data_IF_134114169499
#
_entry.id   IF_134114169499
#
_cell.length_a   1.000
_cell.length_b   1.000
_cell.length_c   1.000
_cell.angle_alpha   90.00
_cell.angle_beta   90.00
_cell.angle_gamma   90.00
#
_symmetry.space_group_name_H-M   'P 1'
#
loop_
_entity.id
_entity.type
_entity.pdbx_description
1 polymer ?
#
# COMPACT_ATOMS: atom_id res chain seq x y z
N UNK A 1 -27.77 2.81 3.12
CA UNK A 1 -26.95 2.25 2.20
C UNK A 1 -26.86 0.75 1.79
N UNK A 2 -27.32 -0.20 0.40
CA UNK A 2 -27.88 -0.80 0.41
C UNK A 2 -26.52 -1.45 -0.59
N UNK A 3 -26.21 -2.89 -0.55
CA UNK A 3 -25.16 -3.64 -1.11
C UNK A 3 -24.95 -2.80 -2.49
N UNK A 4 -26.27 -3.22 -3.12
CA UNK A 4 -25.42 -2.53 -4.42
C UNK A 4 -24.82 -1.02 -4.88
N UNK A 5 -25.30 -0.02 -3.78
CA UNK A 5 -24.95 1.23 -3.73
C UNK A 5 -23.49 0.84 -2.77
N UNK A 6 -23.29 0.27 -1.90
CA UNK A 6 -21.80 -0.69 -1.77
C UNK A 6 -20.68 -0.46 -3.04
N UNK A 7 -21.60 -1.40 -3.50
CA UNK A 7 -20.66 -1.91 -4.49
C UNK A 7 -19.85 -1.19 -5.77
N UNK A 8 -21.22 0.11 -6.06
CA UNK A 8 -20.88 1.22 -6.57
C UNK A 8 -20.37 2.22 -6.34
N UNK A 9 -20.12 2.04 -5.31
CA UNK A 9 -19.29 2.77 -4.24
C UNK A 9 -17.72 2.52 -4.31
N UNK A 10 -17.69 1.16 -4.28
CA UNK A 10 -16.44 0.35 -4.29
C UNK A 10 -15.28 0.86 -5.98
N UNK A 11 -16.03 0.25 -7.10
CA UNK A 11 -16.19 0.78 -8.11
C UNK A 11 -15.83 2.16 -8.28
N UNK A 12 -16.55 3.05 -7.55
CA UNK A 12 -16.19 4.24 -7.78
C UNK A 12 -14.65 5.21 -7.00
N UNK A 13 -13.99 4.22 -5.90
CA UNK A 13 -12.84 4.06 -5.29
C UNK A 13 -11.99 3.86 -6.34
N UNK A 14 -12.28 2.73 -6.98
CA UNK A 14 -11.51 2.65 -7.68
C UNK A 14 -10.81 2.84 -9.19
N UNK A 15 -11.99 4.04 -9.61
CA UNK A 15 -11.79 4.86 -10.40
C UNK A 15 -10.84 6.09 -10.17
N UNK A 16 -10.86 6.76 -9.01
CA UNK A 16 -10.06 7.47 -8.66
C UNK A 16 -8.75 6.94 -8.04
N UNK A 17 -8.55 5.91 -7.59
CA UNK A 17 -7.04 5.54 -7.75
C UNK A 17 -6.48 5.79 -9.03
N UNK A 18 -5.37 6.61 -8.89
CA UNK A 18 -4.29 7.09 -9.90
C UNK A 18 -3.58 5.47 -10.19
N UNK A 19 -3.71 5.96 -11.90
CA UNK A 19 -2.53 4.94 -12.05
C UNK A 19 -1.32 4.59 -12.01
N UNK A 20 -1.31 3.42 -12.04
CA UNK A 20 0.33 2.87 -11.85
C UNK A 20 1.09 3.15 -13.35
N UNK A 21 1.99 3.91 -12.94
CA UNK A 21 2.95 3.95 -13.92
C UNK A 21 3.11 2.62 -14.96
N UNK A 22 3.30 2.38 -16.16
CA UNK A 22 4.46 1.14 -16.25
C UNK A 22 5.73 0.48 -15.94
N UNK A 23 6.22 1.76 -15.68
CA UNK A 23 7.47 0.91 -15.01
C UNK A 23 7.39 0.25 -13.80
N UNK A 24 6.47 0.66 -13.18
CA UNK A 24 6.11 0.23 -11.66
C UNK A 24 5.39 -1.06 -11.65
N UNK A 25 5.31 -1.52 -12.94
CA UNK A 25 4.31 -2.60 -13.04
C UNK A 25 5.17 -4.06 -13.59
N UNK A 26 6.26 -3.95 -12.08
CA UNK A 26 7.02 -4.97 -12.39
C UNK A 26 7.00 -6.24 -11.39
N UNK A 27 7.63 -7.27 -11.83
CA UNK A 27 7.48 -8.49 -11.34
C UNK A 27 7.32 -8.59 -10.00
N UNK A 28 8.62 -7.65 -9.16
CA UNK A 28 8.69 -7.04 -7.66
C UNK A 28 7.59 -6.70 -7.17
N UNK A 29 6.84 -5.93 -7.83
CA UNK A 29 5.93 -5.33 -7.48
C UNK A 29 4.62 -5.81 -7.29
N UNK A 30 4.32 -7.15 -8.17
CA UNK A 30 3.11 -7.84 -8.00
C UNK A 30 3.06 -8.15 -7.03
N UNK A 31 1.96 -9.05 -6.94
CA UNK A 31 0.94 -9.35 -5.54
C UNK A 31 0.45 -10.60 -6.06
N UNK A 32 1.32 -11.99 -5.63
CA UNK A 32 0.98 -12.90 -5.87
C UNK A 32 -0.46 -13.38 -5.16
N UNK A 33 -1.52 -14.54 -5.62
CA UNK A 33 -2.65 -15.11 -4.80
C UNK A 33 -3.56 -14.54 -5.54
N UNK A 34 -3.88 -13.55 -6.58
CA UNK A 34 -4.72 -12.82 -6.81
C UNK A 34 -5.41 -13.13 -8.45
N UNK A 35 -6.25 -13.77 -8.45
CA UNK A 35 -7.23 -14.21 -9.76
C UNK A 35 -6.68 -13.20 -10.66
N UNK A 36 -7.02 -11.30 -10.20
CA UNK A 36 -6.66 -10.35 -11.20
C UNK A 36 -4.99 -9.82 -11.18
N UNK A 37 -4.57 -9.13 -12.11
CA UNK A 37 -3.13 -8.88 -11.74
C UNK A 37 -3.37 -7.38 -10.77
N UNK A 38 -2.63 -7.61 -9.70
CA UNK A 38 -2.64 -6.94 -9.16
C UNK A 38 -0.73 -6.22 -8.48
N UNK A 39 -0.93 -5.17 -8.54
CA UNK A 39 0.60 -4.51 -8.66
C UNK A 39 0.67 -3.41 -7.29
N UNK A 40 1.53 -3.92 -6.48
CA UNK A 40 1.87 -2.84 -5.53
C UNK A 40 3.27 -2.15 -5.20
N UNK A 41 3.33 -0.94 -5.36
CA UNK A 41 4.78 -0.64 -5.12
C UNK A 41 4.67 0.86 -3.53
N UNK A 42 5.82 0.22 -2.64
CA UNK A 42 5.85 0.82 -1.88
C UNK A 42 7.07 1.85 -1.28
N UNK A 43 7.03 3.04 -1.21
CA UNK A 43 7.88 4.10 -0.88
C UNK A 43 7.90 3.89 0.57
N UNK A 44 9.01 4.26 1.05
CA UNK A 44 9.51 4.22 2.72
C UNK A 44 10.27 5.61 2.72
N UNK A 45 9.37 5.91 3.21
CA UNK A 45 10.10 7.32 4.19
C UNK A 45 10.99 7.31 5.29
N UNK A 46 12.29 7.46 5.44
CA UNK A 46 13.08 6.64 6.56
C UNK A 46 12.59 7.52 7.84
N UNK A 47 13.28 7.27 8.99
CA UNK A 47 12.67 7.63 10.31
C UNK A 47 13.45 8.75 10.43
N UNK A 48 12.71 9.33 11.50
CA UNK A 48 13.44 10.77 11.74
C UNK A 48 13.34 11.00 13.35
N UNK A 49 14.09 11.27 13.97
CA UNK A 49 13.70 11.58 15.40
C UNK A 49 13.34 10.14 15.86
N UNK A 50 13.96 8.88 15.67
CA UNK A 50 13.69 8.04 16.37
C UNK A 50 11.93 7.35 16.29
N UNK A 51 11.33 7.85 15.14
CA UNK A 51 10.57 7.72 14.92
C UNK A 51 10.37 6.42 13.68
N UNK A 52 9.47 5.33 13.97
CA UNK A 52 9.47 4.34 12.72
C UNK A 52 9.35 5.24 11.46
N UNK A 53 9.26 4.57 10.06
CA UNK A 53 9.80 4.77 8.75
C UNK A 53 8.17 4.93 8.51
N UNK A 54 7.54 5.70 7.64
CA UNK A 54 6.67 5.88 7.03
C UNK A 54 6.63 5.33 5.50
N UNK A 55 4.98 4.77 5.11
CA UNK A 55 4.79 3.86 4.05
C UNK A 55 4.10 4.47 3.56
N UNK A 56 4.38 4.46 2.30
CA UNK A 56 3.23 5.38 1.14
C UNK A 56 3.15 4.13 -0.23
N UNK A 57 1.59 3.82 -0.45
CA UNK A 57 1.74 3.00 -1.31
C UNK A 57 0.79 3.34 -2.61
N UNK A 58 1.24 2.70 -3.26
CA UNK A 58 0.76 2.94 -4.83
C UNK A 58 0.26 1.55 -5.40
N UNK A 59 -0.75 1.42 -6.20
CA UNK A 59 -1.01 0.49 -6.98
C UNK A 59 -1.84 0.34 -7.73
N UNK A 60 -2.26 -0.38 -8.61
CA UNK A 60 -3.63 -1.07 -9.69
C UNK A 60 -3.99 -2.78 -9.82
N UNK A 61 -4.93 -2.12 -10.70
CA UNK A 61 -5.23 -3.77 -10.93
C UNK A 61 -5.84 -3.99 -12.38
N UNK A 62 -6.19 -4.91 -13.55
CA UNK A 62 -6.88 -4.74 -14.12
C UNK A 62 -8.26 -4.76 -13.95
N UNK A 63 -8.84 -5.05 -12.44
CA UNK A 63 -10.32 -5.36 -12.37
C UNK A 63 -10.31 -4.49 -11.86
N UNK A 64 -12.18 -3.35 -11.90
CA UNK A 64 -12.29 -2.28 -11.22
C UNK A 64 -12.51 -2.26 -10.11
N UNK A 65 -13.41 -3.63 -9.67
CA UNK A 65 -13.67 -3.91 -8.34
C UNK A 65 -12.40 -3.87 -7.21
N UNK A 66 -11.25 -4.65 -7.92
CA UNK A 66 -10.02 -4.49 -7.22
C UNK A 66 -9.34 -3.56 -6.88
N UNK A 67 -9.44 -2.59 -7.85
CA UNK A 67 -8.90 -1.18 -7.86
C UNK A 67 -9.50 -0.43 -6.57
N UNK A 68 -11.05 -0.70 -6.43
CA UNK A 68 -11.39 -0.14 -5.32
C UNK A 68 -11.10 -0.78 -4.00
N UNK A 69 -10.85 -1.99 -3.71
CA UNK A 69 -10.96 -2.91 -2.71
C UNK A 69 -8.94 -2.61 -2.39
N UNK A 70 -8.03 -1.80 -3.64
CA UNK A 70 -7.11 -1.15 -3.07
C UNK A 70 -7.00 -0.07 -2.62
N UNK A 71 -7.88 1.01 -2.97
CA UNK A 71 -8.16 2.17 -2.67
C UNK A 71 -8.64 2.18 -1.27
N UNK A 72 -9.45 1.14 -1.18
CA UNK A 72 -9.43 1.60 0.58
C UNK A 72 -8.44 0.72 1.44
N UNK A 73 -7.54 -0.16 0.97
CA UNK A 73 -6.54 -0.32 1.50
C UNK A 73 -5.60 0.70 1.92
N UNK A 74 -5.32 1.33 0.72
CA UNK A 74 -4.48 2.50 0.70
C UNK A 74 -4.99 3.53 1.70
N UNK A 75 -6.17 3.78 1.98
CA UNK A 75 -7.30 5.05 2.80
C UNK A 75 -6.68 4.28 4.16
N UNK A 76 -6.83 2.91 4.34
CA UNK A 76 -6.17 2.58 5.52
C UNK A 76 -4.89 2.67 6.28
N UNK A 77 -3.76 2.34 5.43
CA UNK A 77 -2.64 2.08 5.72
C UNK A 77 -1.78 3.23 5.21
N UNK A 78 -1.72 3.88 3.98
CA UNK A 78 -0.99 4.81 3.27
C UNK A 78 -0.58 5.80 4.12
N UNK A 79 0.64 6.23 4.09
CA UNK A 79 0.70 7.58 5.19
C UNK A 79 1.03 7.30 6.57
N UNK A 80 1.12 5.95 7.02
CA UNK A 80 1.39 5.78 8.31
C UNK A 80 2.79 5.10 8.38
N UNK A 81 3.10 5.49 9.84
CA UNK A 81 4.25 4.63 10.28
C UNK A 81 4.05 2.77 10.12
N UNK A 82 5.45 2.19 9.74
CA UNK A 82 4.97 0.63 9.59
C UNK A 82 4.38 0.14 11.29
N UNK A 83 5.06 0.81 12.12
CA UNK A 83 4.40 0.51 13.69
C UNK A 83 2.87 0.23 13.68
N UNK A 84 2.29 1.69 13.41
CA UNK A 84 1.04 1.42 12.90
C UNK A 84 -0.18 0.57 11.90
N UNK A 85 0.94 0.35 10.87
CA UNK A 85 0.63 -0.78 9.67
C UNK A 85 0.31 -1.80 10.52
N UNK A 86 1.40 -2.45 11.09
CA UNK A 86 1.04 -3.55 11.92
C UNK A 86 0.01 -3.85 12.69
N UNK A 87 -0.28 -3.01 13.50
CA UNK A 87 -1.15 -2.73 14.46
C UNK A 87 -2.35 -2.50 13.73
N UNK A 88 -2.60 -2.39 12.60
CA UNK A 88 -4.22 -2.16 11.89
C UNK A 88 -4.81 -2.92 11.11
N UNK A 89 -5.94 -3.84 11.28
CA UNK A 89 -6.54 -4.86 11.01
C UNK A 89 -7.38 -4.34 10.06
N UNK A 90 -6.95 -4.17 8.78
CA UNK A 90 -7.79 -4.24 7.61
C UNK A 90 -9.00 -4.89 7.41
N UNK A 91 -9.02 -6.40 7.74
CA UNK A 91 -10.35 -7.47 7.50
C UNK A 91 -11.16 -6.33 8.47
N UNK A 92 -11.02 -6.50 9.91
CA UNK A 92 -11.79 -5.61 10.76
C UNK A 92 -12.38 -4.27 10.54
N UNK A 93 -11.58 -3.26 9.67
CA UNK A 93 -12.36 -2.27 9.01
C UNK A 93 -13.08 -2.88 8.02
N UNK A 94 -13.13 -3.71 6.83
CA UNK A 94 -14.09 -3.87 5.96
C UNK A 94 -15.47 -4.83 6.75
N UNK A 95 -14.99 -5.52 7.55
CA UNK A 95 -16.60 -5.61 8.07
C UNK A 95 -17.32 -4.74 8.57
N UNK A 96 -16.61 -4.19 9.62
CA UNK A 96 -17.12 -2.02 9.89
C UNK A 96 -17.80 -1.67 8.58
N UNK A 97 -17.27 -1.83 7.68
CA UNK A 97 -17.94 -0.95 6.23
C UNK A 97 -19.01 -1.67 5.90
N UNK A 98 -18.84 -3.09 6.09
CA UNK A 98 -20.07 -3.59 5.24
C UNK A 98 -19.28 -4.43 4.36
N UNK A 99 -17.99 -4.41 4.02
CA UNK A 99 -17.46 -4.63 2.70
C UNK A 99 -17.73 -5.96 2.30
N UNK A 100 -17.67 -6.77 3.56
CA UNK A 100 -16.88 -8.70 4.01
C UNK A 100 -18.27 -9.23 2.92
N UNK A 101 -19.26 -8.82 2.21
CA UNK A 101 -19.90 -9.56 1.31
C UNK A 101 -19.49 -9.24 -0.16
N UNK A 102 -18.51 -8.38 -0.43
CA UNK A 102 -17.43 -8.17 -1.66
C UNK A 102 -16.48 -9.09 -1.86
N UNK A 103 -16.28 -9.99 -0.78
CA UNK A 103 -15.05 -10.40 -0.74
C UNK A 103 -14.75 -12.00 -0.89
N UNK A 104 -15.57 -12.36 -2.37
CA UNK A 104 -16.04 -13.47 -2.77
C UNK A 104 -14.08 -14.30 -2.33
N UNK A 105 -14.36 -15.46 -2.21
CA UNK A 105 -13.41 -16.34 -1.71
C UNK A 105 -12.32 -16.22 -2.69
N UNK A 106 -11.92 -15.96 -4.08
CA UNK A 106 -11.29 -15.31 -4.58
C UNK A 106 -10.59 -14.38 -4.34
N UNK A 107 -11.37 -13.10 -4.33
CA UNK A 107 -11.39 -11.70 -3.87
C UNK A 107 -10.37 -12.02 -2.31
N UNK A 108 -11.21 -12.96 -1.41
CA UNK A 108 -10.82 -12.93 -0.13
C UNK A 108 -8.74 -13.06 0.08
N UNK A 109 -8.94 -14.32 -0.99
CA UNK A 109 -7.52 -14.60 -0.88
C UNK A 109 -6.92 -13.23 -1.48
N UNK A 110 -6.65 -13.03 -2.35
CA UNK A 110 -6.41 -12.10 -3.04
C UNK A 110 -6.44 -10.54 -1.92
N UNK A 111 -7.04 -9.89 -1.66
CA UNK A 111 -7.17 -9.44 -0.43
C UNK A 111 -6.18 -9.46 0.50
N UNK A 112 -6.03 -10.78 1.37
CA UNK A 112 -5.14 -11.50 2.29
C UNK A 112 -3.72 -11.29 1.59
N UNK A 113 -3.46 -11.90 0.23
CA UNK A 113 -2.38 -11.17 -0.02
C UNK A 113 -1.87 -9.70 -0.10
N UNK A 114 -2.39 -8.75 -0.14
CA UNK A 114 -2.57 -7.68 -0.10
C UNK A 114 -2.45 -7.18 1.07
N UNK A 115 -2.62 -8.23 1.85
CA UNK A 115 -2.62 -7.00 3.46
C UNK A 115 -1.13 -8.02 3.77
N UNK A 116 -0.73 -9.00 3.65
CA UNK A 116 0.40 -9.64 4.01
C UNK A 116 1.26 -9.01 3.44
N UNK A 117 1.31 -8.55 1.80
CA UNK A 117 2.36 -7.73 1.33
C UNK A 117 2.71 -6.60 1.80
N UNK A 118 1.94 -5.40 2.28
CA UNK A 118 2.23 -4.44 3.08
C UNK A 118 2.58 -5.00 4.21
N UNK A 119 2.58 -5.76 4.81
CA UNK A 119 2.56 -6.08 6.25
C UNK A 119 4.31 -6.44 6.35
N UNK A 120 4.52 -7.17 5.22
CA UNK A 120 6.40 -7.60 4.86
C UNK A 120 6.95 -6.38 4.48
N UNK A 121 6.31 -5.31 3.85
CA UNK A 121 6.85 -3.92 3.87
C UNK A 121 7.17 -3.89 5.32
N UNK A 122 6.29 -3.07 5.54
CA UNK A 122 6.37 -2.80 6.92
C UNK A 122 7.05 -3.20 7.76
N UNK A 123 7.32 -4.62 7.95
CA UNK A 123 8.30 -5.00 8.96
C UNK A 123 9.82 -4.80 8.19
N UNK A 124 10.01 -4.87 7.16
CA UNK A 124 11.21 -5.09 6.28
C UNK A 124 11.53 -3.72 6.22
N UNK A 125 10.65 -2.79 6.64
CA UNK A 125 11.10 -1.25 6.66
C UNK A 125 11.50 -0.74 8.11
N UNK A 126 11.35 -1.33 9.08
CA UNK A 126 11.19 -1.34 10.57
C UNK A 126 12.33 -1.87 10.65
N UNK A 127 13.00 -2.72 9.90
CA UNK A 127 14.35 -3.78 10.06
C UNK A 127 15.07 -2.35 9.31
N UNK A 128 14.84 -1.79 8.91
CA UNK A 128 16.45 -1.38 7.59
C UNK A 128 16.75 -2.06 6.53
N UNK A 129 15.73 -3.24 6.45
CA UNK A 129 16.00 -3.88 5.24
C UNK A 129 15.37 -3.09 3.90
N UNK A 130 13.97 -2.44 3.85
CA UNK A 130 13.89 -1.72 2.15
C UNK A 130 14.99 -0.77 1.88
N UNK A 131 15.53 0.08 3.34
CA UNK A 131 16.09 1.28 3.01
C UNK A 131 17.38 0.40 2.01
N UNK A 132 17.96 -0.79 2.69
CA UNK A 132 19.28 -0.55 2.09
C UNK A 132 19.43 -1.72 0.56
N UNK A 133 18.00 -2.24 0.38
CA UNK A 133 17.87 -2.91 -0.61
C UNK A 133 17.51 -1.48 -2.20
N UNK A 134 17.57 -0.53 -1.68
CA UNK A 134 17.20 0.59 -2.67
C UNK A 134 18.08 0.99 -3.00
N UNK A 135 18.45 1.07 -4.25
CA UNK A 135 19.44 1.31 -5.11
C UNK A 135 20.22 2.21 -4.73
N UNK A 136 20.80 3.30 -4.29
CA UNK A 136 20.68 4.34 -3.80
C UNK A 136 21.15 4.84 -4.37
N UNK A 137 21.25 4.82 -4.76
CA UNK A 137 21.01 6.02 -4.76
C UNK A 137 21.44 6.27 -3.89
N UNK A 138 21.27 6.75 -2.98
CA UNK A 138 22.09 7.15 -2.13
C UNK A 138 23.00 7.85 -2.72
N UNK A 139 22.83 8.09 -2.41
CA UNK A 139 23.39 8.92 -2.35
C UNK A 139 24.20 9.56 -1.60
N UNK A 140 24.45 9.56 -1.90
CA UNK A 140 25.63 10.33 -1.77
C UNK A 140 25.43 11.18 -0.84
N UNK A 141 24.61 11.29 -0.46
CA UNK A 141 24.50 12.08 0.54
C UNK A 141 24.61 13.82 -0.17
N UNK A 142 24.92 14.36 -0.45
CA UNK A 142 25.06 15.00 -0.51
C UNK A 142 23.93 15.43 -1.54
N UNK A 143 23.80 14.82 -1.60
CA UNK A 143 23.01 14.64 -3.07
C UNK A 143 21.99 15.06 -2.46
N UNK A 144 20.56 15.44 -3.43
CA UNK A 144 19.44 15.52 -2.92
C UNK A 144 18.72 14.77 -2.25
N UNK A 145 19.38 13.59 -1.83
CA UNK A 145 18.95 12.70 -1.13
C UNK A 145 18.80 13.46 0.57
N UNK A 146 19.77 13.80 0.64
CA UNK A 146 20.10 14.42 1.80
C UNK A 146 19.30 15.81 1.90
N UNK A 147 19.22 16.55 0.58
CA UNK A 147 18.03 17.81 1.05
C UNK A 147 16.90 17.49 1.20
N UNK A 148 16.72 16.59 0.63
CA UNK A 148 14.81 15.90 0.62
C UNK A 148 14.77 15.59 2.32
N UNK A 149 15.75 14.77 2.84
CA UNK A 149 15.62 14.58 4.47
C UNK A 149 15.36 16.09 5.12
N UNK A 150 16.55 16.47 4.65
CA UNK A 150 15.97 17.83 5.59
C UNK A 150 14.92 18.86 5.56
N UNK A 151 14.36 18.42 4.04
CA UNK A 151 12.87 19.25 4.50
C UNK A 151 12.03 18.17 5.16
N UNK A 152 11.52 17.08 5.30
CA UNK A 152 11.03 16.25 5.39
C UNK A 152 10.96 16.38 7.04
N UNK A 153 12.35 16.67 7.27
CA UNK A 153 12.82 17.10 9.24
C UNK A 153 11.94 18.21 9.45
N UNK A 154 12.06 19.22 8.66
CA UNK A 154 11.34 20.29 8.49
C UNK A 154 9.99 20.16 8.83
N UNK A 155 9.08 19.73 8.33
CA UNK A 155 8.12 19.44 7.88
C UNK A 155 7.22 18.69 9.74
#
# INVERSE_FOLDING_TARGET
>A
MTEEDRYRYVIELGRALPPLPEAARTEANRVRGCASQVWLATEVNGATDGAAPRLIFKGDSDAHIVRGLIAILFAIYSGRCADEILRTDAQGVFRRLGLAEHLTPQRSNGFASMVERIYTDSRRALSGEARRSEPRTTPTNNDPVSLFNLVRKAS
#
